data_IF_196912990706
#
_entry.id   IF_196912990706
#
_cell.length_a   1.000
_cell.length_b   1.000
_cell.length_c   1.000
_cell.angle_alpha   90.00
_cell.angle_beta   90.00
_cell.angle_gamma   90.00
#
_symmetry.space_group_name_H-M   'P 1'
#
loop_
_entity.id
_entity.type
_entity.pdbx_description
1 polymer ?
#
# COMPACT_ATOMS: atom_id res chain seq x y z
N UNK A 1 6.15 30.65 16.82
CA UNK A 1 5.69 31.04 15.51
C UNK A 1 5.03 30.31 14.32
N UNK A 2 3.46 30.18 14.45
CA UNK A 2 2.43 30.96 14.04
C UNK A 2 2.38 30.39 12.70
N UNK A 3 0.73 30.06 11.98
CA UNK A 3 0.01 29.35 12.46
C UNK A 3 -0.83 29.20 10.41
N UNK A 4 -1.20 28.11 10.26
CA UNK A 4 -2.46 27.61 9.29
C UNK A 4 -3.02 26.58 9.80
N UNK A 5 -4.48 26.79 9.76
CA UNK A 5 -5.50 25.85 9.85
C UNK A 5 -5.97 26.32 8.87
N UNK A 6 -6.04 24.93 7.60
CA UNK A 6 -6.95 24.92 6.25
C UNK A 6 -7.61 23.47 6.48
N UNK A 7 -9.31 24.00 6.80
CA UNK A 7 -10.63 23.71 6.89
C UNK A 7 -11.21 23.59 4.97
N UNK A 8 -12.15 22.90 4.77
CA UNK A 8 -13.19 22.77 3.95
C UNK A 8 -12.53 22.86 2.61
N UNK A 9 -12.88 21.50 1.43
CA UNK A 9 -14.34 21.37 1.32
C UNK A 9 -14.73 19.92 0.77
N UNK A 10 -15.29 19.04 1.69
CA UNK A 10 -15.94 17.29 1.29
C UNK A 10 -17.38 17.91 0.57
N UNK A 11 -17.62 17.93 -0.49
CA UNK A 11 -18.41 17.85 -1.55
C UNK A 11 -19.14 16.49 -2.35
N UNK A 12 -19.93 15.89 -1.59
CA UNK A 12 -20.61 14.79 -2.30
C UNK A 12 -20.05 13.38 -2.95
N UNK A 13 -20.47 12.39 -2.63
CA UNK A 13 -20.55 11.12 -3.07
C UNK A 13 -20.31 10.09 -2.31
N UNK A 14 -21.53 9.84 -1.70
CA UNK A 14 -21.99 7.70 -0.88
C UNK A 14 -21.51 7.23 -1.86
N UNK A 15 -20.12 6.69 -1.42
CA UNK A 15 -19.63 5.29 -1.87
C UNK A 15 -18.54 5.51 -0.97
N UNK A 16 -18.20 4.78 0.59
CA UNK A 16 -16.86 4.80 1.41
C UNK A 16 -15.66 5.20 0.86
N UNK A 17 -15.42 5.78 0.81
CA UNK A 17 -13.89 6.25 0.32
C UNK A 17 -12.92 5.68 1.47
N UNK A 18 -12.75 4.30 1.52
CA UNK A 18 -11.46 4.06 2.32
C UNK A 18 -10.35 5.03 1.75
N UNK A 19 -10.38 5.69 2.95
CA UNK A 19 -9.11 6.21 2.66
C UNK A 19 -7.72 5.76 3.20
N UNK A 20 -6.80 5.04 2.26
CA UNK A 20 -5.42 4.79 2.14
C UNK A 20 -4.82 5.68 3.37
N UNK A 21 -4.18 4.67 4.11
CA UNK A 21 -3.02 5.55 4.99
C UNK A 21 -2.00 6.52 4.36
N UNK A 22 -1.24 7.40 4.40
CA UNK A 22 0.09 8.37 4.06
C UNK A 22 0.66 7.10 4.61
N UNK A 23 2.00 7.14 3.73
CA UNK A 23 3.29 6.19 3.97
C UNK A 23 3.75 7.24 5.09
N UNK A 24 4.88 6.43 5.62
CA UNK A 24 4.89 7.25 6.98
C UNK A 24 6.98 7.76 6.38
N UNK A 25 7.20 9.08 6.69
CA UNK A 25 8.01 10.04 5.84
C UNK A 25 9.93 8.80 6.11
N UNK A 26 9.77 7.69 7.08
CA UNK A 26 10.48 6.72 6.86
C UNK A 26 10.72 5.18 6.41
N UNK A 27 9.33 5.49 5.52
CA UNK A 27 9.27 4.15 4.89
C UNK A 27 10.28 4.27 3.82
N UNK A 28 10.04 2.71 3.24
CA UNK A 28 11.08 2.61 1.65
C UNK A 28 10.03 3.10 0.99
N UNK A 29 10.72 3.62 0.00
CA UNK A 29 9.50 4.09 -1.21
C UNK A 29 8.77 3.35 -2.26
N UNK A 30 7.63 3.36 -2.81
CA UNK A 30 6.71 2.59 -3.11
C UNK A 30 7.51 1.67 -4.16
N UNK A 31 8.21 2.47 -5.21
CA UNK A 31 8.85 1.57 -6.15
C UNK A 31 9.52 0.46 -5.63
N UNK A 32 11.12 1.25 -4.57
CA UNK A 32 11.90 0.52 -4.62
C UNK A 32 11.19 -1.19 -3.65
N UNK A 33 10.12 -1.06 -3.11
CA UNK A 33 9.29 -2.57 -2.50
C UNK A 33 8.72 -2.83 -3.52
N UNK A 34 7.68 -2.40 -4.40
CA UNK A 34 7.68 -3.35 -5.94
C UNK A 34 8.51 -3.81 -6.54
N UNK A 35 10.34 -3.33 -6.82
CA UNK A 35 11.01 -4.23 -7.51
C UNK A 35 11.41 -5.18 -6.99
N UNK A 36 11.72 -5.15 -5.13
CA UNK A 36 11.52 -6.29 -4.09
C UNK A 36 10.54 -7.19 -4.25
N UNK A 37 9.31 -7.06 -4.42
CA UNK A 37 8.37 -7.44 -4.37
C UNK A 37 7.87 -8.37 -6.74
N UNK A 38 8.49 -8.14 -7.45
CA UNK A 38 8.72 -8.56 -8.65
C UNK A 38 10.53 -9.47 -8.26
N UNK A 39 11.11 -9.09 -7.71
CA UNK A 39 12.50 -10.01 -7.49
C UNK A 39 11.99 -11.14 -6.35
N UNK A 40 10.60 -11.34 -5.63
CA UNK A 40 10.28 -11.95 -4.97
C UNK A 40 9.11 -12.97 -5.87
N UNK A 41 8.82 -12.78 -7.34
CA UNK A 41 8.14 -13.87 -7.96
C UNK A 41 6.63 -13.24 -8.11
N UNK A 42 6.66 -12.34 -7.83
CA UNK A 42 5.31 -11.39 -8.19
C UNK A 42 5.55 -10.45 -9.34
N UNK A 43 3.98 -10.42 -9.95
CA UNK A 43 3.86 -10.10 -11.50
C UNK A 43 2.81 -9.14 -11.58
N UNK A 44 2.05 -8.15 -12.20
CA UNK A 44 0.99 -7.34 -12.17
C UNK A 44 0.63 -7.11 -11.04
N UNK A 45 1.22 -6.24 -10.09
CA UNK A 45 0.91 -5.45 -9.08
C UNK A 45 -0.26 -4.71 -9.56
N UNK A 46 -1.56 -4.71 -9.11
CA UNK A 46 -2.81 -4.02 -8.69
C UNK A 46 -3.16 -3.03 -7.93
N UNK A 47 -2.82 -3.30 -6.95
CA UNK A 47 -3.03 -2.67 -5.51
C UNK A 47 -2.01 -2.30 -4.79
N UNK A 48 -1.31 -0.71 -4.56
CA UNK A 48 -0.32 -0.93 -3.55
C UNK A 48 -0.40 0.47 -2.64
N UNK A 49 -0.68 0.13 -1.58
CA UNK A 49 -1.01 1.77 -0.55
C UNK A 49 -0.10 1.30 0.69
N UNK A 50 -0.43 2.00 1.63
CA UNK A 50 0.08 2.27 2.97
C UNK A 50 -1.42 1.81 3.73
N UNK A 51 -1.22 1.06 4.67
CA UNK A 51 -2.31 0.80 5.07
C UNK A 51 -1.96 -0.10 6.66
N UNK A 52 -2.41 0.36 7.62
CA UNK A 52 -2.69 -0.56 9.05
C UNK A 52 -0.60 -0.68 9.65
N UNK A 53 -0.25 0.75 9.15
CA UNK A 53 1.57 0.57 9.44
C UNK A 53 2.26 -0.40 8.56
N UNK A 54 1.76 -1.06 7.35
CA UNK A 54 2.60 -1.89 6.68
C UNK A 54 2.06 -1.42 5.13
N UNK A 55 2.99 -1.78 4.25
CA UNK A 55 2.65 -1.94 2.65
C UNK A 55 1.45 -2.39 2.49
N UNK A 56 0.46 -2.29 1.90
CA UNK A 56 0.02 -3.65 1.59
C UNK A 56 -0.45 -3.49 0.05
N UNK A 57 -0.96 -4.60 -0.68
CA UNK A 57 -1.17 -4.42 -1.77
C UNK A 57 -1.41 -6.16 -2.56
N UNK A 58 -1.89 -5.95 -4.26
CA UNK A 58 -2.40 -7.27 -4.82
C UNK A 58 -1.30 -7.49 -5.49
N UNK A 59 -1.67 -8.82 -6.00
CA UNK A 59 -0.30 -9.36 -7.37
C UNK A 59 -0.83 -10.50 -7.55
N UNK A 60 0.36 -11.05 -8.89
CA UNK A 60 -0.06 -12.25 -9.27
C UNK A 60 1.36 -13.04 -9.05
N UNK A 61 1.12 -14.10 -8.34
CA UNK A 61 2.54 -14.95 -7.94
C UNK A 61 2.14 -16.19 -8.41
N UNK A 62 2.74 -17.27 -9.10
CA UNK A 62 2.59 -18.55 -9.41
C UNK A 62 1.83 -19.19 -10.16
N UNK A 63 1.06 -17.71 -10.77
CA UNK A 63 -0.45 -17.68 -11.17
C UNK A 63 -1.82 -17.19 -10.54
N UNK A 64 -1.56 -17.39 -9.24
CA UNK A 64 -2.69 -17.22 -8.72
C UNK A 64 -2.60 -15.62 -8.09
N UNK A 65 -3.78 -14.97 -7.68
CA UNK A 65 -3.96 -13.53 -7.47
C UNK A 65 -3.42 -13.62 -5.97
N UNK A 66 -2.82 -12.85 -5.66
CA UNK A 66 -2.37 -12.62 -3.67
C UNK A 66 -2.46 -11.54 -3.32
N UNK A 67 -3.13 -11.29 -2.36
CA UNK A 67 -2.89 -9.98 -1.36
C UNK A 67 -1.54 -10.83 -0.30
N UNK A 68 -0.78 -9.47 -0.54
CA UNK A 68 0.39 -9.29 0.57
C UNK A 68 0.39 -7.88 1.70
N UNK A 69 1.27 -8.22 2.69
CA UNK A 69 1.72 -6.79 2.99
C UNK A 69 2.81 -7.17 3.08
N UNK A 70 4.01 -6.15 3.04
CA UNK A 70 5.24 -6.16 3.28
C UNK A 70 5.63 -5.00 4.53
N UNK A 71 6.86 -5.08 5.05
CA UNK A 71 7.73 -4.48 6.36
C UNK A 71 7.95 -2.65 5.53
N UNK A 72 7.10 -2.18 6.02
CA UNK A 72 7.55 -0.27 6.08
C UNK A 72 9.08 -0.21 5.52
N UNK A 73 9.88 -0.39 6.18
CA UNK A 73 11.07 -0.11 6.06
C UNK A 73 12.01 -0.74 5.25
N UNK A 74 11.89 -2.33 5.21
CA UNK A 74 12.70 -3.23 4.45
C UNK A 74 11.88 -3.42 2.83
N UNK A 75 10.48 -3.20 2.91
CA UNK A 75 10.00 -4.26 1.93
C UNK A 75 9.75 -5.28 1.52
N UNK A 76 10.11 -6.05 2.70
CA UNK A 76 10.21 -7.82 3.08
C UNK A 76 8.42 -7.99 3.11
N UNK A 77 8.04 -9.30 2.67
CA UNK A 77 7.00 -10.06 2.78
C UNK A 77 6.46 -10.17 3.81
N UNK A 78 5.45 -9.87 4.71
CA UNK A 78 5.67 -10.44 6.45
C UNK A 78 4.49 -11.32 6.50
N UNK A 79 3.29 -11.03 5.29
CA UNK A 79 2.13 -11.59 5.26
C UNK A 79 1.99 -12.29 3.82
N UNK A 80 1.56 -13.23 3.03
CA UNK A 80 0.35 -13.50 1.59
C UNK A 80 -0.24 -14.30 1.78
N UNK A 81 -1.52 -14.27 1.36
CA UNK A 81 -2.45 -15.09 1.13
C UNK A 81 -3.47 -15.07 -0.05
N UNK A 82 -3.47 -16.21 -0.68
CA UNK A 82 -4.43 -16.32 -2.21
C UNK A 82 -5.43 -15.26 -1.49
N UNK A 83 -6.01 -14.03 -2.92
CA UNK A 83 -6.96 -13.28 -2.60
C UNK A 83 -8.66 -13.76 -3.48
N UNK A 84 -9.49 -13.63 -2.63
CA UNK A 84 -10.59 -14.44 -3.00
C UNK A 84 -12.01 -13.65 -3.23
#
# INVERSE_FOLDING_TARGET
MKPALLALLLTAGSAGIALADKPGADWMPAEQVKQKLMAAGYTDITEFEADDGHWEGEGMKNGVKMEFHADPKTGAIISEKPDK
#
